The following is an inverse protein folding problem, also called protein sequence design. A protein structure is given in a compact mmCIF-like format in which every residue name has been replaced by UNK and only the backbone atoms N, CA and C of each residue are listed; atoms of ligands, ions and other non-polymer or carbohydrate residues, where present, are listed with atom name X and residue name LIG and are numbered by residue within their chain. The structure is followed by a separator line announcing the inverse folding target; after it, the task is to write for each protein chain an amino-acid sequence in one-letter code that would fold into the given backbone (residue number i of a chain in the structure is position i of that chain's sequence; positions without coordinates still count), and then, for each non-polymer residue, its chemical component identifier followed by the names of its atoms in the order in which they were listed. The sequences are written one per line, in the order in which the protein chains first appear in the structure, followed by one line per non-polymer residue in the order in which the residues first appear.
data_IF_712116853188
#
_entry.id   IF_712116853188
#
_cell.length_a   1.000
_cell.length_b   1.000
_cell.length_c   1.000
_cell.angle_alpha   90.00
_cell.angle_beta   90.00
_cell.angle_gamma   90.00
#
_symmetry.space_group_name_H-M   'P 1'
#
loop_
_entity.id
_entity.type
_entity.pdbx_description
1 polymer ?
#
# COMPACT_ATOMS: atom_id res chain seq x y z
N UNK A 1 -1.95 11.41 -1.95
CA UNK A 1 -2.45 10.82 -2.23
C UNK A 1 -4.19 11.36 -1.99
N UNK A 2 -4.89 11.77 -2.66
CA UNK A 2 -6.18 11.96 -2.72
C UNK A 2 -7.07 10.83 -2.34
N UNK A 3 -7.60 10.53 -1.29
CA UNK A 3 -8.49 9.29 -0.84
C UNK A 3 -10.25 9.62 -1.35
N UNK A 4 -10.26 10.90 -1.75
CA UNK A 4 -11.79 11.03 -2.11
C UNK A 4 -12.08 11.44 -3.23
N UNK A 5 -10.90 11.01 -4.29
CA UNK A 5 -11.36 11.32 -5.70
C UNK A 5 -12.57 10.57 -6.68
N UNK A 6 -13.34 11.51 -7.01
CA UNK A 6 -14.56 11.14 -7.48
C UNK A 6 -14.14 9.46 -8.33
N UNK A 7 -13.23 9.28 -9.13
CA UNK A 7 -13.10 7.96 -9.65
C UNK A 7 -11.69 6.76 -9.45
N UNK A 8 -11.80 7.03 -8.06
CA UNK A 8 -10.99 6.35 -7.46
C UNK A 8 -11.09 4.92 -7.81
N UNK A 9 -12.21 4.31 -7.59
CA UNK A 9 -12.72 2.56 -8.12
C UNK A 9 -12.05 2.46 -9.86
N UNK A 10 -11.34 3.61 -10.89
CA UNK A 10 -11.24 3.08 -11.92
C UNK A 10 -9.91 3.19 -11.84
N UNK A 11 -8.92 2.92 -11.27
CA UNK A 11 -7.41 2.44 -11.13
C UNK A 11 -7.41 1.40 -12.31
N UNK A 12 -6.40 0.90 -12.36
CA UNK A 12 -5.50 0.08 -13.66
C UNK A 12 -4.82 -0.98 -12.82
N UNK A 13 -4.41 -0.55 -11.27
CA UNK A 13 -3.90 -1.37 -10.62
C UNK A 13 -4.06 -3.27 -10.29
N UNK A 14 -5.37 -3.74 -10.54
CA UNK A 14 -5.68 -4.76 -11.13
C UNK A 14 -6.28 -5.38 -12.15
N UNK A 15 -5.36 -4.64 -13.23
CA UNK A 15 -5.96 -4.63 -14.68
C UNK A 15 -7.50 -4.86 -14.80
N UNK A 16 -7.86 -4.96 -16.03
CA UNK A 16 -9.43 -4.46 -16.68
C UNK A 16 -9.59 -5.88 -17.52
N UNK A 17 -10.64 -6.02 -18.06
CA UNK A 17 -11.24 -7.27 -18.71
C UNK A 17 -10.81 -8.57 -18.18
N UNK A 18 -10.62 -9.59 -19.09
CA UNK A 18 -10.33 -11.11 -19.03
C UNK A 18 -9.23 -11.61 -18.18
N UNK A 19 -8.42 -10.71 -17.77
CA UNK A 19 -7.24 -10.92 -16.51
C UNK A 19 -7.51 -10.00 -15.35
N UNK A 20 -8.77 -9.44 -15.52
CA UNK A 20 -8.49 -8.69 -14.34
C UNK A 20 -8.23 -9.37 -13.29
N UNK A 21 -7.54 -9.10 -11.93
CA UNK A 21 -7.09 -9.61 -10.94
C UNK A 21 -8.42 -10.11 -10.72
N UNK A 22 -8.16 -12.11 -9.91
CA UNK A 22 -9.16 -12.65 -9.22
C UNK A 22 -8.70 -12.23 -7.89
N UNK A 23 -7.83 -12.14 -7.19
CA UNK A 23 -7.43 -11.41 -6.23
C UNK A 23 -8.14 -9.85 -5.56
N UNK A 24 -8.48 -9.24 -6.70
CA UNK A 24 -8.49 -7.74 -6.51
C UNK A 24 -9.19 -7.57 -5.10
N UNK A 25 -10.41 -8.55 -4.67
CA UNK A 25 -11.29 -8.30 -3.38
C UNK A 25 -10.65 -8.99 -2.16
N UNK A 26 -9.58 -9.38 -2.42
CA UNK A 26 -8.91 -10.42 -0.95
C UNK A 26 -7.87 -8.79 -0.76
N UNK A 27 -7.07 -9.04 -1.78
CA UNK A 27 -6.20 -7.31 -1.52
C UNK A 27 -6.43 -6.29 -0.86
N UNK A 28 -7.83 -6.25 -1.23
CA UNK A 28 -8.71 -5.26 -0.51
C UNK A 28 -8.66 -5.18 0.74
N UNK A 29 -9.18 -5.94 0.89
CA UNK A 29 -9.88 -6.89 2.39
C UNK A 29 -8.76 -6.72 3.43
N UNK A 30 -7.49 -7.44 3.02
CA UNK A 30 -5.74 -7.64 3.71
C UNK A 30 -5.57 -6.04 3.95
N UNK A 31 -5.60 -5.44 2.74
CA UNK A 31 -4.71 -3.87 2.85
C UNK A 31 -5.48 -3.06 4.05
N UNK A 32 -7.00 -3.02 4.09
CA UNK A 32 -8.20 -2.30 4.79
C UNK A 32 -7.80 -3.07 6.40
N UNK A 33 -7.55 -4.25 6.68
CA UNK A 33 -6.92 -4.71 7.74
C UNK A 33 -6.13 -4.50 8.25
N UNK A 34 -5.16 -4.50 7.43
CA UNK A 34 -3.31 -4.31 8.08
C UNK A 34 -3.66 -2.90 8.35
N UNK A 35 -4.47 -2.32 7.39
CA UNK A 35 -4.07 -0.32 7.75
C UNK A 35 -5.02 -0.21 9.22
N UNK A 36 -5.85 -0.82 9.36
CA UNK A 36 -7.02 -0.74 10.59
C UNK A 36 -6.36 -1.10 11.75
N UNK A 37 -5.65 -1.88 11.50
CA UNK A 37 -5.03 -2.98 12.94
C UNK A 37 -4.01 -2.04 12.99
N UNK A 38 -2.65 -1.53 11.94
CA UNK A 38 -1.96 -0.71 12.35
C UNK A 38 -2.45 0.57 13.23
N UNK A 39 -3.01 1.36 12.24
CA UNK A 39 -3.71 2.51 13.15
C UNK A 39 -4.46 2.28 14.54
N UNK A 40 -4.76 1.58 14.63
CA UNK A 40 -5.37 1.64 15.69
C UNK A 40 -4.19 0.86 16.74
N UNK A 41 -3.71 0.16 16.65
CA UNK A 41 -2.69 -0.24 17.83
C UNK A 41 -1.19 0.24 17.94
N UNK A 42 -0.89 1.42 16.74
CA UNK A 42 0.23 1.84 16.86
C UNK A 42 -0.32 3.57 16.23
N UNK A 43 -1.04 4.26 17.23
CA UNK A 43 -1.69 5.17 16.92
C UNK A 43 -0.26 6.63 16.39
N UNK A 44 0.53 6.61 17.35
CA UNK A 44 2.12 7.49 17.07
C UNK A 44 2.83 6.58 15.91
N UNK A 45 2.81 6.06 15.07
CA UNK A 45 3.70 5.41 14.38
C UNK A 45 4.22 6.25 13.13
N UNK A 46 5.64 6.42 13.38
CA UNK A 46 6.08 7.10 11.84
C UNK A 46 7.04 6.89 11.26
N UNK A 47 7.08 7.07 10.24
CA UNK A 47 8.47 6.55 9.59
C UNK A 47 10.14 7.30 10.17
N UNK A 48 11.10 6.57 10.40
CA UNK A 48 12.02 6.80 11.11
C UNK A 48 12.63 8.21 10.04
N UNK A 49 13.04 9.28 10.51
CA UNK A 49 13.67 10.48 10.09
C UNK A 49 14.88 10.28 9.11
N UNK A 50 15.25 10.47 8.03
CA UNK A 50 16.97 10.53 7.65
C UNK A 50 17.08 9.06 6.60
N UNK A 51 16.07 8.80 6.26
CA UNK A 51 16.05 7.62 5.38
C UNK A 51 15.92 7.81 4.55
N UNK A 52 16.91 7.71 3.50
CA UNK A 52 17.00 8.09 2.17
C UNK A 52 15.95 6.50 1.70
N UNK A 53 15.27 7.22 0.83
CA UNK A 53 13.60 6.40 0.68
C UNK A 53 14.00 5.31 0.40
N UNK A 54 13.45 3.92 1.17
CA UNK A 54 13.86 2.27 1.30
C UNK A 54 14.19 1.84 -0.03
N UNK A 55 15.21 0.50 -0.36
CA UNK A 55 15.67 0.30 -1.69
C UNK A 55 14.26 -0.25 -2.24
N UNK A 56 14.47 -0.33 -3.52
CA UNK A 56 13.12 -0.58 -4.20
C UNK A 56 12.98 -2.24 -4.85
N UNK A 57 12.39 -2.76 -4.81
CA UNK A 57 12.35 -4.16 -5.78
C UNK A 57 13.23 -3.97 -7.18
N UNK A 58 14.32 -4.91 -6.99
CA UNK A 58 14.80 -4.11 -9.32
C UNK A 58 13.85 -4.71 -10.08
N UNK A 59 12.59 -5.17 -10.29
CA UNK A 59 12.08 -5.14 -11.20
C UNK A 59 10.87 -4.28 -12.19
N UNK A 60 11.25 -4.84 -13.29
CA UNK A 60 10.26 -4.00 -14.29
C UNK A 60 8.97 -3.73 -14.01
N UNK A 61 7.87 -4.47 -13.21
CA UNK A 61 6.40 -4.34 -13.06
C UNK A 61 5.83 -4.08 -12.00
N UNK A 62 7.08 -4.69 -10.89
CA UNK A 62 6.76 -4.53 -9.57
C UNK A 62 6.96 -3.39 -8.93
N UNK A 63 6.41 -2.24 -8.20
CA UNK A 63 6.78 -1.29 -7.18
C UNK A 63 6.48 -2.07 -5.67
N UNK A 64 7.66 -2.16 -5.14
CA UNK A 64 7.36 -2.57 -3.96
C UNK A 64 8.88 -1.79 -3.22
N UNK A 65 8.84 -1.40 -1.68
CA UNK A 65 10.02 -1.01 -1.11
C UNK A 65 10.72 -2.69 -0.33
N UNK A 66 11.36 -2.53 -0.26
CA UNK A 66 11.88 -4.06 0.47
C UNK A 66 11.65 -3.83 1.73
N UNK A 67 11.82 -2.71 2.51
CA UNK A 67 11.37 -2.37 3.98
C UNK A 67 10.85 -1.05 4.20
N UNK A 68 9.92 -1.24 5.24
CA UNK A 68 9.83 0.40 5.55
C UNK A 68 9.79 0.29 7.06
N UNK A 69 10.85 1.26 7.53
CA UNK A 69 11.66 1.15 8.60
C UNK A 69 10.19 2.60 9.76
N UNK A 70 9.93 2.26 10.99
CA UNK A 70 8.74 2.85 11.56
C UNK A 70 9.39 2.81 13.02
N UNK A 71 9.40 4.07 13.59
CA UNK A 71 9.13 4.08 15.02
C UNK A 71 7.88 4.40 15.55
N UNK A 72 7.46 4.39 16.71
CA UNK A 72 6.87 5.15 17.53
C UNK A 72 7.23 6.43 18.46
N UNK A 73 6.84 7.42 18.10
CA UNK A 73 7.12 8.63 18.77
C UNK A 73 6.83 8.35 19.96
#
# INVERSE_FOLDING_TARGET
MCPHRENIRRHLAFGAGKHRCPGASLARTEAAVALRTVAGRLPDVGLVQGEKGAPMLGLLSFRAPLSVVVARR
#
